data_IF_050013799454
#
_entry.id   IF_050013799454
#
_cell.length_a   1.000
_cell.length_b   1.000
_cell.length_c   1.000
_cell.angle_alpha   90.00
_cell.angle_beta   90.00
_cell.angle_gamma   90.00
#
_symmetry.space_group_name_H-M   'P 1'
#
loop_
_entity.id
_entity.type
_entity.pdbx_description
1 polymer ?
#
# COMPACT_ATOMS: atom_id res chain seq x y z
N UNK A 1 -10.64 14.75 -2.07
CA UNK A 1 -10.84 15.39 -3.45
C UNK A 1 -11.66 16.52 -3.46
N UNK A 2 -12.49 16.85 -2.70
CA UNK A 2 -13.20 18.14 -2.84
C UNK A 2 -12.25 19.39 -2.16
N UNK A 3 -11.28 18.79 -1.23
CA UNK A 3 -10.37 20.04 -0.65
C UNK A 3 -9.43 19.94 -1.45
N UNK A 4 -9.31 19.23 -2.95
CA UNK A 4 -7.96 19.52 -3.43
C UNK A 4 -8.16 20.70 -4.85
N UNK A 5 -9.42 20.45 -5.66
CA UNK A 5 -10.58 20.92 -6.44
C UNK A 5 -10.82 22.42 -5.71
N UNK A 6 -11.17 22.50 -4.33
CA UNK A 6 -11.04 24.12 -3.48
C UNK A 6 -9.62 24.48 -3.19
N UNK A 7 -8.88 23.79 -3.19
CA UNK A 7 -7.57 24.07 -3.01
C UNK A 7 -6.78 24.70 -4.88
N UNK A 8 -7.69 24.55 -5.90
CA UNK A 8 -7.05 24.64 -7.52
C UNK A 8 -6.01 23.53 -7.59
N UNK A 9 -5.91 23.23 -6.95
CA UNK A 9 -4.98 21.24 -6.89
C UNK A 9 -5.21 20.68 -8.16
N UNK A 10 -6.59 20.59 -8.36
CA UNK A 10 -7.42 19.50 -9.50
C UNK A 10 -8.51 20.14 -9.89
N UNK A 11 -7.69 20.32 -11.58
CA UNK A 11 -9.31 20.95 -12.00
C UNK A 11 -10.36 19.86 -12.14
N UNK A 12 -11.42 20.39 -12.13
CA UNK A 12 -12.66 19.82 -12.17
C UNK A 12 -13.69 20.92 -13.28
N UNK A 13 -14.15 20.31 -13.82
CA UNK A 13 -15.44 20.49 -14.55
C UNK A 13 -17.03 20.39 -14.32
N UNK A 14 -17.88 20.71 -13.63
CA UNK A 14 -19.00 20.52 -13.08
C UNK A 14 -19.75 21.72 -11.73
N UNK A 15 -20.93 22.44 -11.92
CA UNK A 15 -21.56 22.84 -11.14
C UNK A 15 -22.04 22.49 -9.89
N UNK A 16 -23.24 22.74 -9.31
CA UNK A 16 -24.08 22.79 -8.17
C UNK A 16 -24.97 21.18 -8.16
N UNK A 17 -23.76 19.91 -7.58
CA UNK A 17 -24.55 18.81 -8.56
C UNK A 17 -23.13 17.75 -8.38
N UNK A 18 -23.36 17.03 -9.56
CA UNK A 18 -21.96 16.52 -9.67
C UNK A 18 -20.71 16.93 -10.42
N UNK A 19 -19.50 16.85 -9.38
CA UNK A 19 -18.06 17.23 -10.15
C UNK A 19 -17.55 16.47 -10.76
N UNK A 20 -16.87 16.43 -11.84
CA UNK A 20 -16.21 15.45 -12.78
C UNK A 20 -14.54 16.33 -12.91
N UNK A 21 -14.21 15.18 -12.92
CA UNK A 21 -12.58 15.45 -12.43
C UNK A 21 -11.75 14.80 -13.70
N UNK A 22 -10.66 15.48 -14.72
CA UNK A 22 -10.40 14.18 -15.13
C UNK A 22 -9.14 13.70 -14.61
N UNK A 23 -9.27 11.96 -15.36
CA UNK A 23 -8.76 11.04 -14.86
C UNK A 23 -7.13 10.99 -14.59
N UNK A 24 -6.60 11.81 -15.93
CA UNK A 24 -5.35 11.80 -15.81
C UNK A 24 -4.54 13.07 -14.94
N UNK A 25 -5.21 14.27 -14.74
CA UNK A 25 -5.46 15.46 -13.92
C UNK A 25 -5.01 14.64 -12.30
N UNK A 26 -5.61 14.03 -12.17
CA UNK A 26 -6.63 13.33 -10.70
C UNK A 26 -5.20 12.06 -10.78
N UNK A 27 -4.76 11.35 -11.28
CA UNK A 27 -3.78 10.61 -11.73
C UNK A 27 -2.17 11.22 -11.07
N UNK A 28 -1.88 11.84 -11.85
CA UNK A 28 -0.81 13.05 -11.64
C UNK A 28 -0.61 13.61 -10.32
N UNK A 29 -1.45 14.17 -10.12
CA UNK A 29 -1.83 14.85 -8.72
C UNK A 29 -1.84 13.74 -7.61
N UNK A 30 -2.09 12.70 -7.53
CA UNK A 30 -1.79 11.46 -6.78
C UNK A 30 -0.39 10.96 -6.67
N UNK A 31 0.36 11.24 -7.83
CA UNK A 31 2.12 10.77 -7.66
C UNK A 31 2.31 12.21 -7.44
N UNK A 32 2.09 13.32 -7.51
CA UNK A 32 3.07 14.07 -6.69
C UNK A 32 2.47 13.78 -5.42
N UNK A 33 1.67 13.26 -5.04
CA UNK A 33 1.51 13.39 -3.32
C UNK A 33 1.52 12.02 -3.12
N UNK A 34 2.52 11.05 -3.45
CA UNK A 34 2.55 9.94 -2.75
C UNK A 34 3.55 10.45 -2.44
N UNK A 35 4.11 10.45 -1.01
CA UNK A 35 4.76 10.57 -0.08
C UNK A 35 5.54 9.48 -0.01
N UNK A 36 6.75 9.91 -0.74
CA UNK A 36 8.05 8.40 -0.84
C UNK A 36 8.03 7.40 0.28
N UNK A 37 7.68 6.28 0.82
CA UNK A 37 7.65 5.72 2.11
C UNK A 37 8.91 6.18 2.55
N UNK A 38 9.06 6.66 3.90
CA UNK A 38 9.83 6.79 4.39
C UNK A 38 11.38 6.13 4.29
N UNK A 39 12.63 6.60 3.17
CA UNK A 39 13.81 6.10 3.20
C UNK A 39 13.88 5.47 4.90
N UNK A 40 13.89 4.11 4.62
CA UNK A 40 14.42 3.34 6.28
C UNK A 40 15.92 3.73 6.66
N UNK A 41 16.75 3.99 5.88
CA UNK A 41 17.59 4.88 6.23
C UNK A 41 18.70 3.58 5.87
N UNK A 42 18.30 2.13 4.72
CA UNK A 42 19.41 1.10 5.30
C UNK A 42 19.73 1.52 3.66
N UNK A 43 19.91 1.97 3.06
CA UNK A 43 21.18 2.36 1.70
C UNK A 43 20.44 0.90 0.24
N UNK A 44 19.51 -0.01 0.75
CA UNK A 44 19.53 -0.84 0.22
C UNK A 44 19.06 -0.91 -1.77
N UNK A 45 20.08 -0.87 -2.32
CA UNK A 45 19.11 -1.07 -4.04
C UNK A 45 18.05 -2.29 -3.83
N UNK A 46 17.31 -1.63 -4.18
CA UNK A 46 15.86 -2.82 -4.25
C UNK A 46 15.48 -3.06 -5.74
N UNK A 47 15.05 -3.95 -5.98
CA UNK A 47 14.10 -4.28 -7.57
C UNK A 47 12.16 -3.72 -7.12
N UNK A 48 12.24 -4.74 -5.74
CA UNK A 48 11.18 -4.58 -5.60
C UNK A 48 10.34 -3.41 -5.28
N UNK A 49 9.04 -2.91 -5.99
CA UNK A 49 8.72 -1.44 -5.64
C UNK A 49 8.33 -1.16 -4.94
N UNK A 50 6.96 -2.28 -4.29
CA UNK A 50 5.75 -1.97 -3.34
C UNK A 50 6.46 -2.65 -2.12
N UNK A 51 6.37 -1.23 -1.16
CA UNK A 51 6.79 -1.16 0.61
C UNK A 51 5.31 -1.12 1.21
N UNK A 52 4.99 -1.80 1.94
CA UNK A 52 4.27 -1.58 3.13
C UNK A 52 4.67 -2.13 4.55
N UNK A 53 5.21 -0.66 5.11
CA UNK A 53 5.59 -0.63 6.62
C UNK A 53 4.17 -0.29 7.40
N UNK A 54 4.15 -1.21 8.38
CA UNK A 54 3.17 -1.54 9.50
C UNK A 54 3.68 -2.05 10.65
N UNK A 55 2.48 -2.90 11.46
CA UNK A 55 2.47 -3.06 12.86
C UNK A 55 2.10 -4.93 12.35
N UNK A 56 3.03 -5.84 12.58
CA UNK A 56 2.31 -6.77 12.80
C UNK A 56 1.12 -7.28 13.67
N UNK A 57 0.30 -7.65 13.02
CA UNK A 57 -1.33 -7.94 14.30
C UNK A 57 -1.58 -9.56 14.16
N UNK A 58 -0.79 -10.33 13.35
CA UNK A 58 -1.41 -11.50 13.75
C UNK A 58 -0.10 -12.61 13.23
N UNK A 59 0.17 -13.70 13.75
CA UNK A 59 1.34 -14.81 13.29
C UNK A 59 0.80 -16.05 13.87
N UNK A 60 0.61 -16.67 12.70
CA UNK A 60 -0.05 -17.95 12.98
C UNK A 60 1.66 -19.10 12.08
N UNK A 61 1.87 -19.95 13.04
CA UNK A 61 3.08 -20.89 12.51
C UNK A 61 2.77 -22.35 12.71
N UNK A 62 2.62 -23.18 11.63
CA UNK A 62 2.97 -24.50 11.47
C UNK A 62 4.00 -24.86 11.78
N UNK A 63 4.58 -26.51 11.44
CA UNK A 63 5.90 -26.56 11.22
C UNK A 63 6.61 -26.41 10.35
N UNK A 64 6.70 -25.88 9.20
CA UNK A 64 7.35 -25.44 7.72
C UNK A 64 7.39 -24.33 7.20
N UNK A 65 5.53 -23.66 7.83
CA UNK A 65 4.79 -22.12 6.97
C UNK A 65 4.65 -21.45 8.17
N UNK A 66 4.15 -20.48 8.29
CA UNK A 66 3.85 -19.10 8.75
C UNK A 66 3.15 -18.47 8.04
N UNK A 67 2.17 -18.10 8.56
CA UNK A 67 1.28 -16.40 8.13
C UNK A 67 1.37 -15.43 8.73
N UNK A 68 2.01 -14.18 8.40
CA UNK A 68 1.82 -12.71 9.49
C UNK A 68 0.86 -12.10 8.55
N UNK A 69 0.45 -11.49 9.42
CA UNK A 69 -0.39 -10.29 9.07
C UNK A 69 0.37 -9.05 9.72
N UNK A 70 0.47 -7.84 8.78
CA UNK A 70 0.42 -6.57 9.06
C UNK A 70 -1.00 -5.58 8.89
N UNK A 71 -0.64 -4.79 9.95
CA UNK A 71 -1.45 -3.53 9.50
C UNK A 71 -0.36 -2.60 8.72
N UNK A 72 -0.79 -2.02 7.49
CA UNK A 72 -0.20 -0.90 7.04
C UNK A 72 -0.82 -0.03 6.26
N UNK A 73 -1.01 1.15 7.69
CA UNK A 73 -1.79 2.60 7.36
C UNK A 73 -3.24 1.74 7.04
N UNK A 74 -3.84 2.62 6.05
CA UNK A 74 -5.28 1.45 5.65
C UNK A 74 -5.61 0.23 5.09
N UNK A 75 -4.33 -0.24 5.16
CA UNK A 75 -4.17 -1.60 4.10
C UNK A 75 -3.86 -2.67 5.42
N UNK A 76 -4.66 -3.93 4.83
CA UNK A 76 -3.84 -4.94 5.84
C UNK A 76 -3.26 -5.72 4.88
N UNK A 77 -1.89 -6.15 4.47
CA UNK A 77 -1.46 -7.11 4.06
C UNK A 77 -0.71 -8.58 5.00
N UNK A 78 -1.33 -9.54 4.23
CA UNK A 78 -0.71 -10.89 4.93
C UNK A 78 0.58 -11.39 3.68
N UNK A 79 1.40 -12.13 4.48
CA UNK A 79 2.55 -12.96 4.30
C UNK A 79 2.32 -14.32 4.30
N UNK A 80 3.06 -15.22 3.18
CA UNK A 80 3.24 -16.46 3.59
C UNK A 80 4.75 -16.90 3.65
N UNK A 81 5.35 -17.13 4.82
CA UNK A 81 6.91 -17.54 4.78
C UNK A 81 7.14 -18.68 5.50
N UNK A 82 8.69 -19.23 5.45
CA UNK A 82 8.54 -19.89 6.29
C UNK A 82 8.76 -19.99 7.96
N UNK A 83 8.67 -20.57 8.55
CA UNK A 83 8.54 -21.02 10.56
C UNK A 83 9.48 -20.32 10.89
N UNK A 84 11.01 -20.84 10.26
CA UNK A 84 12.29 -20.40 10.54
C UNK A 84 12.26 -18.75 10.19
N UNK A 85 11.86 -18.21 9.26
CA UNK A 85 11.68 -17.30 9.01
C UNK A 85 11.32 -16.07 9.95
N UNK A 86 10.08 -16.50 10.30
CA UNK A 86 8.98 -15.64 11.44
C UNK A 86 10.24 -15.93 12.72
N UNK A 87 11.01 -16.73 13.06
CA UNK A 87 11.71 -17.08 14.50
C UNK A 87 12.78 -16.24 14.07
N UNK A 88 13.72 -16.55 13.11
CA UNK A 88 14.45 -15.47 12.87
C UNK A 88 14.42 -13.94 12.84
N UNK A 89 13.67 -13.58 12.50
CA UNK A 89 12.89 -11.98 12.65
C UNK A 89 12.22 -11.75 13.97
N UNK A 90 12.00 -12.76 14.52
CA UNK A 90 11.47 -12.05 15.87
C UNK A 90 10.46 -11.46 15.47
N UNK A 91 9.35 -12.03 14.35
CA UNK A 91 8.02 -11.54 14.35
C UNK A 91 7.17 -11.70 15.68
N UNK A 92 6.32 -10.90 16.36
CA UNK A 92 5.48 -10.94 17.21
C UNK A 92 4.45 -9.60 16.83
N UNK A 93 3.23 -10.04 17.33
CA UNK A 93 1.98 -8.83 17.42
C UNK A 93 2.39 -7.87 18.31
N UNK A 94 2.73 -6.73 17.16
CA UNK A 94 3.27 -4.97 17.96
C UNK A 94 4.77 -5.31 17.24
N UNK A 95 5.33 -5.79 16.80
CA UNK A 95 6.48 -5.59 16.02
C UNK A 95 5.92 -4.80 14.45
N UNK A 96 7.30 -3.38 14.59
CA UNK A 96 7.11 -2.84 13.61
C UNK A 96 7.46 -4.09 12.05
N UNK A 97 7.18 -4.09 10.88
CA UNK A 97 7.61 -4.60 10.04
C UNK A 97 7.96 -3.93 8.37
N UNK A 98 8.31 -4.28 7.61
CA UNK A 98 7.77 -3.93 6.09
C UNK A 98 7.56 -5.38 5.14
N UNK A 99 6.78 -4.71 4.66
CA UNK A 99 6.40 -5.92 3.47
C UNK A 99 6.60 -5.58 2.29
N UNK A 100 7.55 -6.59 1.51
CA UNK A 100 8.05 -6.49 0.48
C UNK A 100 7.62 -7.05 -0.64
N UNK A 101 7.29 -6.34 -1.43
CA UNK A 101 6.21 -7.12 -2.74
C UNK A 101 6.77 -6.60 -3.80
N UNK A 102 7.50 -7.67 -4.58
CA UNK A 102 7.26 -7.57 -6.50
C UNK A 102 6.74 -7.08 -7.31
N UNK A 103 7.24 -6.40 -7.90
CA UNK A 103 6.47 -5.01 -8.89
C UNK A 103 5.42 -6.06 -9.88
N UNK A 104 5.79 -7.47 -9.91
CA UNK A 104 5.54 -7.98 -11.12
C UNK A 104 4.02 -8.81 -10.92
N UNK A 105 3.58 -8.85 -9.58
CA UNK A 105 3.01 -9.35 -8.76
C UNK A 105 1.95 -8.79 -8.68
N UNK A 106 1.39 -8.25 -9.27
CA UNK A 106 0.47 -6.94 -9.00
C UNK A 106 -1.16 -7.05 -9.61
N UNK A 107 -1.89 -7.53 -9.65
CA UNK A 107 -3.59 -7.64 -10.32
C UNK A 107 -4.24 -5.86 -10.10
N UNK A 108 -4.66 -5.80 -11.21
CA UNK A 108 -5.25 -4.45 -11.38
C UNK A 108 -6.59 -4.77 -12.02
N UNK A 109 -8.05 -4.22 -11.03
CA UNK A 109 -9.20 -4.63 -11.16
C UNK A 109 -10.13 -3.17 -11.47
N UNK A 110 -10.94 -2.78 -12.32
CA UNK A 110 -11.56 -1.84 -12.43
C UNK A 110 -13.37 -2.28 -12.22
N UNK A 111 -13.78 -1.85 -12.08
CA UNK A 111 -15.40 -1.95 -11.33
C UNK A 111 -16.03 -1.55 -13.27
N UNK A 112 -16.51 -2.76 -13.60
CA UNK A 112 -16.79 -2.77 -15.05
C UNK A 112 -18.75 -1.85 -15.05
N UNK A 113 -19.04 -0.89 -15.88
CA UNK A 113 -20.04 -0.36 -15.92
C UNK A 113 -21.12 -1.23 -16.00
N UNK A 114 -22.61 -1.14 -15.18
CA UNK A 114 -23.44 -1.95 -15.87
C UNK A 114 -24.40 -1.24 -16.62
N UNK A 115 -24.40 -1.49 -18.09
CA UNK A 115 -25.03 -0.80 -18.97
C UNK A 115 -26.23 -1.57 -19.53
#
# INVERSE_FOLDING_TARGET
>A
MRRWITAGELPATGGEGVTTVDGAALAELARRRAQEPADDGAGVLRSARNRFTGLVTDVRTDAVMAQVTLQCGPFEVTSLMSSDAVRELGLEPGSVATAVVKATTVIVEVKGEQR
#
